data_IF_384245907782
#
_entry.id   IF_384245907782
#
_cell.length_a   1.000
_cell.length_b   1.000
_cell.length_c   1.000
_cell.angle_alpha   90.00
_cell.angle_beta   90.00
_cell.angle_gamma   90.00
#
_symmetry.space_group_name_H-M   'P 1'
#
loop_
_entity.id
_entity.type
_entity.pdbx_description
1 polymer ?
#
# COMPACT_ATOMS: atom_id res chain seq x y z
N UNK A 1 12.35 17.09 -9.05
CA UNK A 1 11.91 16.11 -8.30
C UNK A 1 11.78 14.57 -9.17
N UNK A 2 12.58 13.67 -9.20
CA UNK A 2 12.34 12.20 -9.99
C UNK A 2 11.54 11.29 -8.98
N UNK A 3 10.64 11.21 -9.91
CA UNK A 3 9.29 10.64 -9.61
C UNK A 3 10.01 9.03 -9.62
N UNK A 4 10.33 8.27 -8.75
CA UNK A 4 10.94 7.42 -8.31
C UNK A 4 9.49 6.02 -7.80
N UNK A 5 9.56 5.20 -8.80
CA UNK A 5 8.81 3.70 -8.39
C UNK A 5 8.76 3.47 -7.14
N UNK A 6 8.49 3.22 -6.28
CA UNK A 6 8.03 1.98 -4.97
C UNK A 6 7.95 0.66 -5.36
N UNK A 7 8.61 -0.24 -5.33
CA UNK A 7 7.91 -1.67 -4.88
C UNK A 7 7.55 -1.76 -3.26
N UNK A 8 6.00 -2.42 -3.33
CA UNK A 8 5.58 -2.54 -2.71
C UNK A 8 4.84 -4.00 -2.91
N UNK A 9 4.58 -4.42 -1.53
CA UNK A 9 4.12 -5.77 -1.10
C UNK A 9 2.60 -5.71 -0.87
N UNK A 10 1.34 -6.46 -1.45
CA UNK A 10 0.35 -6.94 -0.65
C UNK A 10 0.62 -7.44 0.37
N UNK A 11 -0.17 -6.96 1.33
CA UNK A 11 0.12 -7.44 3.16
C UNK A 11 -1.27 -7.36 3.71
N UNK A 12 -0.86 -8.52 5.08
CA UNK A 12 -2.32 -8.34 6.47
C UNK A 12 -1.83 -8.39 6.77
N UNK A 13 -2.15 -8.37 8.13
CA UNK A 13 -2.59 -8.41 9.68
C UNK A 13 -2.46 -9.90 10.11
N UNK A 14 -2.51 -10.50 9.39
CA UNK A 14 -2.50 -11.88 9.64
C UNK A 14 -4.39 -12.17 10.11
N UNK A 15 -4.97 -11.45 9.91
CA UNK A 15 -6.45 -11.30 9.71
C UNK A 15 -7.43 -11.07 8.88
N UNK A 16 -7.38 -11.38 7.49
CA UNK A 16 -7.90 -10.74 6.54
C UNK A 16 -9.21 -11.03 6.39
N UNK A 17 -10.55 -9.78 6.04
CA UNK A 17 -11.53 -9.71 5.93
C UNK A 17 -11.64 -10.23 4.52
N UNK A 18 -12.07 -10.79 3.25
CA UNK A 18 -11.66 -10.85 2.18
C UNK A 18 -13.05 -10.84 1.92
N UNK A 19 -14.08 -10.35 2.25
CA UNK A 19 -15.18 -9.48 1.93
C UNK A 19 -15.20 -8.21 2.49
N UNK A 20 -14.50 -7.45 3.09
CA UNK A 20 -14.94 -6.06 3.46
C UNK A 20 -13.36 -5.59 2.93
N UNK A 21 -12.67 -5.98 3.08
CA UNK A 21 -10.72 -5.97 2.53
C UNK A 21 -9.98 -5.19 4.16
N UNK A 22 -10.86 -5.31 5.39
CA UNK A 22 -10.46 -5.19 6.89
C UNK A 22 -9.13 -6.65 6.79
N UNK A 23 -8.20 -5.65 7.30
CA UNK A 23 -6.51 -6.03 7.58
C UNK A 23 -5.73 -6.58 6.33
N UNK A 24 -6.36 -6.16 5.30
CA UNK A 24 -5.70 -6.25 4.12
C UNK A 24 -4.62 -4.37 3.52
N UNK A 25 -3.86 -4.15 3.54
CA UNK A 25 -3.06 -3.27 2.64
C UNK A 25 -2.00 -3.55 2.35
N UNK A 26 -0.87 -2.46 1.98
CA UNK A 26 0.66 -2.58 1.48
C UNK A 26 1.18 -2.33 2.45
N UNK A 27 2.48 -3.56 2.03
CA UNK A 27 3.87 -2.79 2.79
C UNK A 27 4.83 -2.36 2.08
N UNK A 28 5.35 -1.30 2.52
CA UNK A 28 6.19 -0.54 1.70
C UNK A 28 7.78 -0.64 2.45
N UNK A 29 9.15 -0.78 1.82
CA UNK A 29 10.35 -0.80 2.80
C UNK A 29 10.34 0.18 3.27
N UNK A 30 11.63 -0.04 4.21
CA UNK A 30 12.12 0.73 5.79
C UNK A 30 12.70 2.29 4.56
N UNK A 31 13.24 1.72 4.14
CA UNK A 31 14.04 2.76 3.25
C UNK A 31 12.76 3.63 2.41
N UNK A 32 12.17 3.10 1.68
CA UNK A 32 11.00 4.13 0.97
C UNK A 32 10.21 4.83 2.12
N UNK A 33 9.64 4.10 2.89
CA UNK A 33 8.69 4.94 4.13
C UNK A 33 9.89 6.02 4.78
N UNK A 34 11.33 6.22 4.89
CA UNK A 34 11.95 7.11 5.01
C UNK A 34 12.26 8.24 4.29
N UNK A 35 12.01 7.53 3.12
CA UNK A 35 12.28 8.89 2.09
C UNK A 35 11.38 9.34 1.60
N UNK A 36 10.00 8.59 1.30
CA UNK A 36 8.78 9.69 0.83
C UNK A 36 7.92 9.86 1.87
N UNK A 37 7.55 9.30 3.40
CA UNK A 37 6.53 9.86 4.40
C UNK A 37 7.43 10.36 5.12
N UNK A 38 6.45 11.58 5.52
CA UNK A 38 7.00 12.63 6.42
C UNK A 38 6.32 12.16 7.73
N UNK A 39 7.24 11.93 8.85
CA UNK A 39 6.42 11.64 10.64
C UNK A 39 5.56 12.46 10.98
N UNK A 40 5.52 13.77 10.77
CA UNK A 40 4.78 15.16 11.17
C UNK A 40 2.95 14.90 10.41
N UNK A 41 3.47 13.76 9.64
CA UNK A 41 1.44 13.47 8.49
C UNK A 41 1.00 12.21 9.16
N UNK A 42 -0.49 12.31 9.27
CA UNK A 42 -0.80 11.73 10.05
C UNK A 42 -1.79 10.97 9.26
N UNK A 43 -2.06 11.35 7.69
CA UNK A 43 -2.96 10.59 6.83
C UNK A 43 -2.10 10.82 5.80
N UNK A 44 -2.60 10.00 4.51
CA UNK A 44 -1.80 9.88 3.13
C UNK A 44 -2.86 10.09 2.11
N UNK A 45 -2.88 10.21 0.61
CA UNK A 45 -3.98 10.00 -0.36
C UNK A 45 -4.01 9.14 -0.93
N UNK A 46 -4.10 7.85 -1.21
CA UNK A 46 -4.10 6.84 -2.20
C UNK A 46 -4.81 6.81 -3.38
N UNK A 47 -4.45 7.09 -5.01
CA UNK A 47 -5.16 6.95 -5.80
C UNK A 47 -5.31 5.18 -6.33
N UNK A 48 -6.29 4.89 -6.24
CA UNK A 48 -6.92 3.28 -6.90
C UNK A 48 -7.83 3.86 -8.19
N UNK A 49 -7.75 2.87 -9.08
CA UNK A 49 -8.37 2.90 -10.47
C UNK A 49 -8.62 4.49 -10.71
N UNK A 50 -8.42 6.13 -10.23
CA UNK A 50 -8.92 6.94 -10.30
C UNK A 50 -9.96 7.36 -9.48
N UNK A 51 -10.34 6.94 -7.89
CA UNK A 51 -10.40 7.08 -6.85
C UNK A 51 -10.04 7.10 -5.85
N UNK A 52 -9.83 8.54 -4.85
CA UNK A 52 -8.54 8.47 -4.27
C UNK A 52 -9.44 8.43 -2.62
N UNK A 53 -8.76 7.53 -1.90
CA UNK A 53 -9.21 7.27 -0.56
C UNK A 53 -8.26 7.73 0.42
N UNK A 54 -7.90 8.57 1.38
CA UNK A 54 -7.65 8.88 2.91
C UNK A 54 -7.15 7.67 3.34
N UNK A 55 -5.87 7.63 3.55
CA UNK A 55 -5.48 6.44 4.57
C UNK A 55 -4.44 7.15 5.85
N UNK A 56 -4.84 6.87 6.87
CA UNK A 56 -4.33 6.63 7.99
C UNK A 56 -2.71 6.39 8.24
N UNK A 57 -2.09 6.83 8.76
CA UNK A 57 -0.19 6.65 8.80
C UNK A 57 -0.51 6.00 10.57
N UNK A 58 -0.59 4.94 10.91
CA UNK A 58 -1.05 4.22 12.66
C UNK A 58 0.73 4.38 13.24
N UNK A 59 0.33 4.08 14.32
CA UNK A 59 1.92 4.36 14.95
C UNK A 59 3.06 3.02 14.39
N UNK A 60 2.35 1.55 13.65
CA UNK A 60 2.42 0.59 13.75
C UNK A 60 3.69 1.25 12.11
N UNK A 61 3.36 1.77 11.69
CA UNK A 61 3.26 2.31 9.73
C UNK A 61 4.84 2.80 10.29
N UNK A 62 5.23 3.58 11.53
CA UNK A 62 6.89 4.26 11.58
C UNK A 62 7.49 3.92 12.70
N UNK A 63 6.99 2.32 12.95
CA UNK A 63 7.74 1.43 13.88
C UNK A 63 8.31 0.02 12.77
N UNK A 64 8.13 -1.23 12.82
CA UNK A 64 8.71 -2.44 12.18
C UNK A 64 8.05 -2.73 11.04
N UNK A 65 6.88 -2.03 10.89
CA UNK A 65 6.13 -2.67 10.06
C UNK A 65 4.72 -1.59 9.04
N UNK A 66 5.90 -0.76 8.13
CA UNK A 66 5.34 0.23 7.11
C UNK A 66 4.15 -0.08 6.48
N UNK A 67 3.07 0.06 6.60
CA UNK A 67 1.82 -0.95 6.62
C UNK A 67 0.77 0.68 6.03
N UNK A 68 0.57 0.79 4.89
CA UNK A 68 -0.28 1.56 4.25
C UNK A 68 -1.74 -0.05 4.32
N UNK A 69 -2.61 0.43 5.96
CA UNK A 69 -3.83 -0.70 5.85
C UNK A 69 -5.12 0.20 5.94
N UNK A 70 -5.71 -0.10 4.78
CA UNK A 70 -6.93 0.37 4.66
C UNK A 70 -8.19 -0.89 4.29
N UNK A 71 -9.64 -0.50 4.36
CA UNK A 71 -10.17 -1.37 3.70
C UNK A 71 -10.10 -1.06 2.07
N UNK A 72 -10.50 0.27 2.22
CA UNK A 72 -10.66 0.14 0.29
C UNK A 72 -9.26 -0.08 -0.13
N UNK A 73 -7.86 0.12 0.28
CA UNK A 73 -6.76 -0.89 -0.47
C UNK A 73 -7.26 -2.58 -0.67
N UNK A 74 -7.84 -2.54 0.72
CA UNK A 74 -8.02 -4.14 0.64
C UNK A 74 -8.83 -4.71 -0.17
N UNK A 75 -10.07 -3.91 -0.85
CA UNK A 75 -11.20 -4.13 -1.47
C UNK A 75 -10.68 -4.28 -2.93
N UNK A 76 -9.50 -3.07 -3.01
CA UNK A 76 -8.56 -2.77 -4.62
C UNK A 76 -7.65 -4.00 -4.57
N UNK A 77 -6.86 -4.59 -3.68
CA UNK A 77 -6.58 -6.11 -3.69
C UNK A 77 -7.35 -7.57 -4.19
N UNK A 78 -8.54 -7.27 -3.55
CA UNK A 78 -9.14 -8.55 -3.99
C UNK A 78 -10.16 -8.39 -4.65
N UNK A 79 -11.02 -7.26 -5.58
CA UNK A 79 -11.32 -6.91 -6.70
C UNK A 79 -10.18 -7.67 -8.15
N UNK A 80 -8.80 -7.51 -7.57
CA UNK A 80 -7.73 -7.89 -8.76
C UNK A 80 -7.14 -9.35 -8.45
N UNK A 81 -7.54 -9.84 -7.10
CA UNK A 81 -7.21 -11.30 -6.97
C UNK A 81 -5.74 -11.17 -6.14
N UNK A 82 -5.54 -10.23 -5.76
CA UNK A 82 -4.15 -10.08 -5.42
C UNK A 82 -3.98 -10.39 -3.91
N UNK A 83 -5.26 -10.80 -3.19
CA UNK A 83 -5.65 -10.75 -2.10
C UNK A 83 -4.99 -12.20 -0.90
N UNK A 84 -4.61 -13.14 -1.90
CA UNK A 84 -3.92 -14.14 -1.91
C UNK A 84 -3.17 -14.77 -2.26
N UNK A 85 -1.92 -15.19 -1.40
CA UNK A 85 -0.83 -16.02 -2.26
C UNK A 85 0.29 -16.64 -1.31
N UNK A 86 0.71 -17.30 -1.47
CA UNK A 86 1.75 -18.53 -0.61
C UNK A 86 2.32 -17.95 0.39
N UNK A 87 2.94 -18.63 1.29
CA UNK A 87 3.48 -17.90 2.51
C UNK A 87 4.73 -17.26 2.01
N UNK A 88 5.21 -16.38 2.42
CA UNK A 88 6.13 -15.76 2.27
C UNK A 88 6.28 -15.04 0.64
N UNK A 89 5.61 -15.24 -0.20
CA UNK A 89 5.42 -14.97 -1.84
C UNK A 89 4.29 -13.34 -1.75
N UNK A 90 4.12 -12.68 -1.36
CA UNK A 90 3.07 -11.44 -1.52
C UNK A 90 3.31 -11.02 -3.02
N UNK A 91 2.15 -10.84 -3.72
CA UNK A 91 2.14 -10.38 -5.16
C UNK A 91 2.86 -8.75 -3.96
N UNK A 92 3.88 -8.24 -5.51
CA UNK A 92 4.53 -7.23 -6.05
C UNK A 92 3.43 -5.88 -6.92
N UNK A 93 3.59 -4.88 -6.26
CA UNK A 93 2.68 -3.94 -6.67
C UNK A 93 3.70 -2.70 -6.83
N UNK A 94 3.19 -1.79 -7.11
CA UNK A 94 4.10 -0.26 -7.46
C UNK A 94 3.20 1.16 -6.56
N UNK A 95 3.86 1.63 -6.09
CA UNK A 95 3.99 2.77 -5.36
C UNK A 95 4.30 4.02 -5.95
N UNK A 96 3.43 4.59 -6.17
CA UNK A 96 4.25 6.08 -7.38
C UNK A 96 4.03 7.72 -6.79
N UNK A 97 4.86 8.43 -6.29
CA UNK A 97 4.54 9.52 -5.61
C UNK A 97 3.67 10.82 -6.60
N UNK A 98 2.91 10.97 -6.74
CA UNK A 98 2.25 12.06 -7.36
C UNK A 98 1.75 13.27 -7.37
N UNK A 99 2.51 13.77 -6.02
CA UNK A 99 2.37 15.18 -5.35
C UNK A 99 2.87 14.91 -3.61
N UNK A 100 2.20 15.83 -3.26
CA UNK A 100 2.24 16.01 -1.22
C UNK A 100 1.56 15.38 -0.60
N UNK A 101 1.92 13.79 -0.28
CA UNK A 101 1.53 12.76 0.51
C UNK A 101 0.48 12.22 -0.68
N UNK A 102 0.65 12.46 -1.77
CA UNK A 102 -0.08 11.90 -3.02
C UNK A 102 0.62 10.67 -3.17
N UNK A 103 -0.23 9.52 -3.36
CA UNK A 103 0.37 8.39 -4.03
C UNK A 103 -0.35 7.63 -4.90
N UNK A 104 -0.03 6.82 -6.14
CA UNK A 104 -1.44 5.86 -7.12
C UNK A 104 -0.45 4.85 -6.85
N UNK A 105 -1.51 3.55 -6.72
CA UNK A 105 -1.25 2.22 -6.45
C UNK A 105 -1.68 1.73 -7.84
N UNK A 106 -0.51 1.02 -8.33
CA UNK A 106 -0.75 0.06 -9.64
C UNK A 106 -0.75 -1.41 -9.00
N UNK A 107 -0.83 -2.29 -10.13
CA UNK A 107 -0.08 -3.69 -10.31
C UNK A 107 0.77 -3.93 -10.63
N UNK A 108 1.72 -4.68 -10.43
CA UNK A 108 3.06 -4.76 -10.88
C UNK A 108 3.04 -5.56 -12.38
N UNK A 109 2.47 -5.22 -13.44
CA UNK A 109 2.39 -5.89 -14.74
C UNK A 109 3.81 -6.21 -14.98
N UNK A 110 3.85 -7.88 -14.80
CA UNK A 110 5.32 -8.89 -15.68
C UNK A 110 5.22 -8.48 -16.86
N UNK A 111 6.21 -7.36 -17.54
CA UNK A 111 6.10 -7.64 -19.26
C UNK A 111 6.25 -9.04 -19.30
N UNK A 112 5.53 -9.39 -20.11
CA UNK A 112 5.45 -10.59 -20.78
C UNK A 112 6.09 -10.83 -21.77
#
# INVERSE_FOLDING_TARGET
>A
MELTMMEVSAWSNGRPNHQTGAGLGIRISIRDRSDYFCWKVHKVKVLLDGQSCDVKLTGGFWKSCPELRDPRIGQWLIKRRLNRWPKYHPHKLELTPCGKHLFKLFELHEKR
#
